data_IF_487934833684
#
_entry.id   IF_487934833684
#
_cell.length_a   1.000
_cell.length_b   1.000
_cell.length_c   1.000
_cell.angle_alpha   90.00
_cell.angle_beta   90.00
_cell.angle_gamma   90.00
#
_symmetry.space_group_name_H-M   'P 1'
#
loop_
_entity.id
_entity.type
_entity.pdbx_description
1 polymer ?
#
# COMPACT_ATOMS: atom_id res chain seq x y z
N UNK A 1 15.21 45.65 -4.79
CA UNK A 1 15.70 44.61 -5.46
C UNK A 1 15.41 43.20 -4.20
N UNK A 2 14.47 42.37 -4.09
CA UNK A 2 14.45 41.32 -3.52
C UNK A 2 14.74 40.65 -3.83
N UNK A 3 15.91 39.17 -3.36
CA UNK A 3 16.68 38.03 -3.67
C UNK A 3 15.47 37.39 -3.52
N UNK A 4 15.45 36.55 -5.29
CA UNK A 4 14.50 35.67 -5.17
C UNK A 4 15.02 34.24 -4.82
N UNK A 5 15.33 33.76 -3.57
CA UNK A 5 16.28 32.67 -3.45
C UNK A 5 16.00 32.44 -1.88
N UNK A 6 14.34 31.87 -1.58
CA UNK A 6 14.24 31.15 -0.50
C UNK A 6 13.05 30.46 -1.52
N UNK A 7 13.04 29.39 -2.57
CA UNK A 7 11.85 28.34 -2.68
C UNK A 7 12.65 27.49 -1.49
N UNK A 8 11.75 27.11 -0.54
CA UNK A 8 11.78 26.02 0.88
C UNK A 8 12.29 25.06 -0.17
N UNK A 9 13.63 24.24 -0.50
CA UNK A 9 13.36 22.50 -0.73
C UNK A 9 12.60 21.84 0.06
N UNK A 10 11.92 21.23 -0.68
CA UNK A 10 10.71 19.82 0.21
C UNK A 10 11.68 19.35 0.34
N UNK A 11 11.65 18.47 2.14
CA UNK A 11 12.64 17.63 2.35
C UNK A 11 12.50 16.49 1.82
N UNK A 12 13.64 15.80 1.58
CA UNK A 12 13.91 14.71 1.42
C UNK A 12 13.10 13.70 1.83
N UNK A 13 12.43 11.61 1.50
CA UNK A 13 11.36 11.21 2.34
C UNK A 13 12.29 11.09 3.47
N UNK A 14 11.42 10.67 4.78
CA UNK A 14 11.87 10.43 6.00
C UNK A 14 12.23 8.97 5.91
N UNK A 15 12.02 8.27 4.79
CA UNK A 15 12.35 6.70 4.74
C UNK A 15 12.24 6.20 2.74
N UNK A 16 13.28 5.59 2.68
CA UNK A 16 12.93 4.68 1.29
C UNK A 16 13.15 3.16 1.24
N UNK A 17 12.40 2.76 0.18
CA UNK A 17 13.17 1.56 0.12
C UNK A 17 14.61 1.78 -0.98
N UNK A 18 15.92 1.78 -0.55
CA UNK A 18 16.74 1.69 -1.58
C UNK A 18 16.99 0.62 -2.64
N UNK A 19 15.61 0.84 -3.79
CA UNK A 19 15.68 0.04 -5.37
C UNK A 19 17.34 0.11 -5.67
N UNK A 20 17.82 1.63 -6.09
CA UNK A 20 18.79 1.61 -6.37
C UNK A 20 20.37 1.31 -5.69
N UNK A 21 20.76 0.91 -4.90
CA UNK A 21 21.59 0.43 -4.24
C UNK A 21 22.01 -1.16 -4.01
N UNK A 22 21.09 -2.00 -4.51
CA UNK A 22 21.09 -3.31 -4.75
C UNK A 22 22.43 -3.94 -5.60
N UNK A 23 23.26 -4.19 -5.23
CA UNK A 23 23.91 -5.42 -6.04
C UNK A 23 23.30 -6.48 -6.63
N UNK A 24 23.80 -6.25 -8.46
CA UNK A 24 23.49 -7.29 -9.02
C UNK A 24 23.49 -8.65 -8.19
N UNK A 25 22.43 -9.85 -8.21
CA UNK A 25 22.96 -11.14 -7.20
C UNK A 25 22.39 -11.03 -5.91
N UNK A 26 21.92 -9.97 -5.18
CA UNK A 26 21.18 -10.16 -4.05
C UNK A 26 19.53 -10.67 -3.90
N UNK A 27 19.39 -11.97 -3.62
CA UNK A 27 18.07 -12.38 -3.30
C UNK A 27 17.19 -11.89 -2.71
N UNK A 28 17.76 -11.15 -1.62
CA UNK A 28 16.62 -10.79 -0.72
C UNK A 28 17.09 -9.13 0.18
N UNK A 29 16.30 -7.85 0.39
CA UNK A 29 16.60 -6.66 0.51
C UNK A 29 16.42 -6.88 2.24
N UNK A 30 17.29 -6.32 3.41
CA UNK A 30 17.17 -7.00 4.55
C UNK A 30 16.32 -5.53 5.23
N UNK A 31 16.03 -4.97 4.54
CA UNK A 31 14.56 -3.95 4.89
C UNK A 31 12.98 -4.79 5.52
N UNK A 32 13.27 -5.50 4.32
CA UNK A 32 11.91 -6.30 4.37
C UNK A 32 11.70 -7.55 4.49
N UNK A 33 11.30 -8.17 5.20
CA UNK A 33 10.22 -9.36 5.27
C UNK A 33 9.33 -9.70 4.94
N UNK A 34 9.24 -10.93 4.15
CA UNK A 34 8.72 -11.74 2.73
C UNK A 34 7.52 -12.81 4.02
N UNK A 35 6.42 -12.71 3.23
CA UNK A 35 5.05 -13.49 3.33
C UNK A 35 4.57 -13.98 2.22
N UNK A 36 6.02 -15.17 2.06
CA UNK A 36 5.73 -15.92 0.90
C UNK A 36 5.47 -17.01 1.17
N UNK A 37 4.72 -18.14 -0.20
CA UNK A 37 4.52 -19.81 0.65
C UNK A 37 5.83 -20.03 -0.24
N UNK A 38 6.85 -20.09 -1.00
CA UNK A 38 7.97 -20.23 -1.80
C UNK A 38 9.03 -19.23 -2.23
N UNK A 39 10.59 -19.22 -2.26
CA UNK A 39 11.20 -18.28 -2.82
C UNK A 39 10.52 -17.95 -4.25
N UNK A 40 11.21 -16.55 -4.87
CA UNK A 40 11.28 -15.88 -6.04
C UNK A 40 9.48 -15.68 -6.65
N UNK A 41 8.99 -15.29 -5.30
CA UNK A 41 7.72 -14.62 -5.23
C UNK A 41 7.86 -13.24 -5.23
N UNK A 42 8.81 -12.96 -4.32
CA UNK A 42 9.32 -11.16 -4.56
C UNK A 42 10.88 -11.24 -5.23
N UNK A 43 11.13 -10.46 -5.97
CA UNK A 43 12.23 -10.45 -6.58
C UNK A 43 12.42 -8.86 -6.29
N UNK A 44 13.93 -8.17 -6.92
CA UNK A 44 14.42 -7.56 -7.39
C UNK A 44 14.63 -7.39 -8.49
N UNK A 45 14.23 -6.86 -9.52
CA UNK A 45 14.32 -6.84 -11.09
C UNK A 45 14.80 -5.33 -11.46
N UNK A 46 14.90 -5.54 -12.74
CA UNK A 46 15.73 -4.37 -13.76
C UNK A 46 13.93 -4.08 -14.25
N UNK A 47 13.47 -3.08 -13.99
CA UNK A 47 11.84 -2.16 -14.70
C UNK A 47 12.10 -2.20 -15.93
N UNK A 48 10.96 -3.29 -15.69
CA UNK A 48 9.89 -3.72 -17.44
C UNK A 48 10.23 -2.99 -18.69
N UNK A 49 9.45 -1.51 -18.08
CA UNK A 49 9.79 -0.66 -19.10
C UNK A 49 11.25 0.43 -18.96
N UNK A 50 12.41 0.09 -18.33
CA UNK A 50 13.68 0.55 -18.36
C UNK A 50 13.71 2.19 -17.37
N UNK A 51 12.53 2.59 -17.11
CA UNK A 51 12.40 3.70 -16.82
C UNK A 51 12.54 4.42 -15.07
N UNK A 52 12.49 2.86 -14.49
CA UNK A 52 12.76 3.34 -12.62
C UNK A 52 14.15 2.57 -12.03
N UNK A 53 15.01 1.62 -13.51
CA UNK A 53 16.04 0.87 -12.44
C UNK A 53 15.40 -0.33 -11.91
N UNK A 54 16.05 -0.70 -10.57
CA UNK A 54 15.79 -2.06 -9.81
C UNK A 54 14.35 -1.59 -9.27
N UNK A 55 13.37 -2.46 -9.46
CA UNK A 55 12.07 -2.45 -8.84
C UNK A 55 11.90 -3.86 -8.06
N UNK A 56 10.82 -3.49 -7.05
CA UNK A 56 9.97 -4.97 -6.64
C UNK A 56 9.31 -5.61 -7.63
N UNK A 57 9.67 -6.89 -8.13
CA UNK A 57 8.55 -7.70 -8.83
C UNK A 57 7.86 -8.54 -7.91
N UNK A 58 6.25 -8.29 -7.46
CA UNK A 58 5.71 -9.37 -6.27
C UNK A 58 4.64 -10.57 -7.88
N UNK A 59 4.85 -11.85 -7.46
CA UNK A 59 3.96 -12.58 -8.13
C UNK A 59 3.05 -14.04 -7.26
N UNK A 60 2.28 -14.03 -7.20
CA UNK A 60 1.31 -14.72 -6.56
C UNK A 60 0.75 -16.16 -7.76
N UNK A 61 1.00 -17.09 -7.42
CA UNK A 61 0.97 -18.56 -8.30
C UNK A 61 -0.46 -19.30 -7.47
N UNK A 62 -1.51 -19.86 -8.19
CA UNK A 62 -2.68 -20.75 -7.97
C UNK A 62 -1.63 -21.80 -7.01
N UNK A 63 -2.21 -21.38 -5.60
CA UNK A 63 -2.19 -23.18 -4.69
C UNK A 63 -0.48 -22.23 -3.60
N UNK A 64 -0.43 -20.53 -3.71
CA UNK A 64 0.42 -19.97 -2.70
C UNK A 64 -0.39 -19.87 -1.81
N UNK A 65 -1.08 -20.56 -1.01
CA UNK A 65 -1.94 -20.89 -0.08
C UNK A 65 -1.15 -21.45 1.63
N UNK A 66 -1.14 -21.00 2.68
CA UNK A 66 -0.37 -21.42 4.06
C UNK A 66 1.21 -20.71 3.96
N UNK A 67 0.92 -19.72 3.01
CA UNK A 67 1.69 -18.31 3.76
C UNK A 67 1.82 -17.90 5.03
N UNK A 68 2.52 -17.42 5.75
CA UNK A 68 2.59 -16.69 6.92
C UNK A 68 1.62 -15.63 6.78
N UNK A 69 0.52 -15.69 7.83
CA UNK A 69 -0.57 -15.36 8.07
C UNK A 69 -1.80 -15.17 7.35
N UNK A 70 -1.74 -16.15 5.96
CA UNK A 70 -2.60 -15.83 5.15
C UNK A 70 -3.64 -17.21 4.68
N UNK A 71 -3.27 -17.99 5.52
CA UNK A 71 -4.60 -19.21 5.61
C UNK A 71 -4.57 -19.76 4.79
N UNK A 72 -6.27 -20.00 4.08
CA UNK A 72 -6.63 -19.89 2.81
C UNK A 72 -6.66 -19.21 1.52
N UNK A 73 -5.94 -18.05 1.90
CA UNK A 73 -5.65 -16.98 1.14
C UNK A 73 -4.33 -16.96 0.18
N UNK A 74 -3.58 -16.54 -0.76
CA UNK A 74 -2.66 -16.49 -1.42
C UNK A 74 -2.28 -15.83 -1.53
N UNK A 75 -0.91 -15.87 -1.06
CA UNK A 75 -0.25 -14.36 -0.69
C UNK A 75 1.41 -14.46 -1.26
N UNK A 76 1.55 -13.09 -1.87
CA UNK A 76 3.18 -12.55 -1.73
C UNK A 76 3.31 -11.52 -1.35
N UNK A 77 3.31 -11.35 0.09
CA UNK A 77 3.69 -9.41 0.34
C UNK A 77 4.90 -9.62 1.58
N UNK A 78 5.58 -8.39 1.46
CA UNK A 78 6.52 -8.03 2.13
C UNK A 78 5.90 -6.87 3.26
N UNK A 79 6.59 -6.97 4.37
CA UNK A 79 6.06 -6.12 5.92
C UNK A 79 7.54 -5.84 6.25
N UNK A 80 7.34 -4.36 7.04
CA UNK A 80 8.64 -4.05 7.55
C UNK A 80 8.13 -3.62 8.96
N UNK A 81 9.05 -4.17 10.20
CA UNK A 81 8.42 -3.78 11.50
C UNK A 81 9.12 -2.79 12.06
N UNK A 82 9.83 -1.69 11.38
CA UNK A 82 10.49 -0.92 11.89
C UNK A 82 9.76 0.33 11.91
N UNK A 83 10.50 1.42 10.84
CA UNK A 83 10.01 2.54 10.38
C UNK A 83 8.52 2.51 9.90
N UNK A 84 7.64 1.54 9.11
CA UNK A 84 6.89 1.22 8.78
C UNK A 84 5.74 0.10 9.90
N UNK A 85 5.90 0.27 11.42
CA UNK A 85 4.92 0.05 11.60
C UNK A 85 5.05 0.53 13.15
N UNK A 86 3.75 0.30 14.18
CA UNK A 86 4.06 1.54 15.43
C UNK A 86 3.07 2.09 15.19
N UNK A 87 2.04 2.47 14.29
CA UNK A 87 1.57 3.30 14.09
C UNK A 87 0.26 2.89 14.96
N UNK A 88 -0.34 3.97 15.63
CA UNK A 88 -1.67 4.06 16.42
C UNK A 88 -2.92 5.22 16.15
N UNK A 89 -3.41 4.92 16.60
CA UNK A 89 -4.94 5.75 16.72
C UNK A 89 -4.24 7.51 16.76
N UNK A 90 -5.40 8.29 16.41
CA UNK A 90 -4.89 9.73 16.10
C UNK A 90 -3.81 10.26 15.42
N UNK A 91 -2.33 9.08 14.84
CA UNK A 91 -1.72 9.64 13.91
C UNK A 91 -1.98 10.15 12.57
N UNK A 92 -0.92 10.75 12.14
CA UNK A 92 -1.14 11.06 10.41
C UNK A 92 0.37 10.24 9.79
N UNK A 93 -0.23 9.98 8.79
CA UNK A 93 0.70 9.18 7.68
C UNK A 93 0.96 9.62 6.58
N UNK A 94 1.95 9.97 6.06
CA UNK A 94 2.22 10.38 4.39
C UNK A 94 3.22 9.15 3.71
N UNK A 95 2.87 8.58 2.90
CA UNK A 95 3.35 7.39 2.10
C UNK A 95 3.16 7.57 0.47
N UNK A 96 4.35 7.24 -0.02
CA UNK A 96 3.66 6.74 -1.68
C UNK A 96 4.76 5.28 -1.75
N UNK A 97 4.01 5.15 -3.19
CA UNK A 97 4.53 3.78 -3.93
C UNK A 97 4.42 4.29 -5.60
N UNK A 98 4.95 3.79 -6.06
CA UNK A 98 4.67 3.30 -7.50
C UNK A 98 4.22 2.15 -7.99
N UNK A 99 3.33 1.76 -8.54
CA UNK A 99 2.96 0.53 -8.63
C UNK A 99 2.76 0.31 -10.58
N UNK A 100 2.62 -1.03 -11.05
CA UNK A 100 2.58 -1.11 -12.28
C UNK A 100 2.15 -2.70 -12.50
N UNK A 101 0.67 -2.66 -13.06
CA UNK A 101 0.24 -4.09 -13.55
C UNK A 101 0.86 -4.05 -14.92
N UNK A 102 1.04 -5.66 -15.53
CA UNK A 102 1.45 -5.88 -16.99
C UNK A 102 -0.18 -6.21 -17.83
N UNK A 103 -0.17 -6.21 -18.98
CA UNK A 103 -1.26 -6.91 -19.59
C UNK A 103 -1.89 -8.25 -19.39
N UNK A 104 -0.91 -8.97 -19.05
CA UNK A 104 -0.94 -10.53 -18.76
C UNK A 104 -1.67 -10.61 -16.64
N UNK A 105 -1.82 -9.45 -16.13
CA UNK A 105 -2.37 -8.90 -14.82
C UNK A 105 -3.77 -9.82 -14.94
N UNK A 106 -4.04 -10.38 -13.59
CA UNK A 106 -5.36 -11.45 -13.77
C UNK A 106 -5.38 -11.35 -12.06
N UNK A 107 -6.57 -10.85 -11.82
CA UNK A 107 -6.97 -11.18 -10.37
C UNK A 107 -8.41 -11.90 -10.05
N UNK A 108 -8.96 -12.51 -9.11
CA UNK A 108 -9.98 -12.93 -8.76
C UNK A 108 -11.30 -11.91 -8.81
N UNK A 109 -12.23 -12.04 -9.43
CA UNK A 109 -13.58 -11.30 -8.76
C UNK A 109 -13.61 -10.98 -7.46
N UNK A 110 -13.96 -9.31 -6.86
CA UNK A 110 -14.46 -9.52 -5.87
C UNK A 110 -13.16 -8.56 -4.49
N UNK A 111 -13.91 -8.48 -3.39
CA UNK A 111 -12.77 -7.73 -2.13
C UNK A 111 -11.52 -8.07 -1.91
N UNK A 112 -11.54 -9.34 -1.75
CA UNK A 112 -10.01 -10.02 -1.10
C UNK A 112 -8.73 -10.23 -1.72
N UNK A 113 -8.11 -8.75 -2.54
CA UNK A 113 -7.82 -9.19 -3.80
C UNK A 113 -6.32 -7.18 -3.36
N UNK A 114 -6.03 -7.35 -1.91
CA UNK A 114 -5.14 -6.64 -1.31
C UNK A 114 -3.78 -6.24 -2.01
N UNK A 115 -3.18 -5.10 -2.35
CA UNK A 115 -1.82 -5.09 -3.02
C UNK A 115 -1.14 -3.82 -2.11
N UNK A 116 -1.87 -2.84 -1.12
CA UNK A 116 -1.11 -2.40 -0.46
C UNK A 116 -2.21 -2.49 0.68
N UNK A 117 -2.03 -2.59 2.08
CA UNK A 117 -2.49 -3.15 3.44
C UNK A 117 -1.72 -2.15 4.62
N UNK A 118 -2.52 -1.21 5.46
CA UNK A 118 -2.12 -0.94 6.49
C UNK A 118 -2.71 -1.68 7.78
N UNK A 119 -2.15 -2.62 7.99
CA UNK A 119 -2.97 -4.06 8.97
C UNK A 119 -3.06 -3.48 10.64
N UNK A 120 -4.03 -3.92 11.03
CA UNK A 120 -3.55 -3.78 12.55
C UNK A 120 -3.19 -4.76 13.38
N UNK A 121 -2.81 -4.55 14.28
CA UNK A 121 -1.96 -5.52 15.00
C UNK A 121 -2.78 -6.81 15.61
N UNK A 122 -1.95 -8.32 15.80
CA UNK A 122 -2.97 -9.21 15.94
C UNK A 122 -2.98 -9.79 15.16
N UNK A 123 -4.13 -10.59 14.62
CA UNK A 123 -4.43 -11.71 13.58
C UNK A 123 -5.58 -11.89 13.55
N UNK A 124 -6.54 -12.09 12.09
CA UNK A 124 -8.34 -12.24 12.04
C UNK A 124 -9.33 -11.01 11.82
N UNK A 125 -8.34 -9.91 12.58
CA UNK A 125 -9.15 -8.61 12.11
C UNK A 125 -8.61 -8.46 10.41
N UNK A 126 -9.42 -7.61 9.69
CA UNK A 126 -9.96 -6.93 8.45
C UNK A 126 -8.94 -5.61 8.59
N UNK A 127 -8.05 -5.70 7.87
CA UNK A 127 -7.03 -4.44 7.65
C UNK A 127 -7.77 -3.21 7.54
N UNK A 128 -7.24 -2.09 8.78
CA UNK A 128 -7.67 -0.74 8.67
C UNK A 128 -7.99 -0.17 7.29
N UNK A 129 -6.81 -0.17 6.47
CA UNK A 129 -6.82 0.35 5.30
C UNK A 129 -6.32 -0.72 4.08
N UNK A 130 -7.19 -0.69 3.38
CA UNK A 130 -6.41 -1.46 1.84
C UNK A 130 -6.45 -1.25 0.69
N UNK A 131 -5.81 -1.25 0.15
CA UNK A 131 -5.81 -0.82 -1.24
C UNK A 131 -6.18 -2.05 -2.63
N UNK A 132 -6.77 -2.58 -3.29
CA UNK A 132 -7.73 -3.21 -3.61
C UNK A 132 -7.51 -3.49 -5.53
N UNK A 133 -7.20 -4.13 -6.33
CA UNK A 133 -7.18 -4.82 -7.59
C UNK A 133 -7.89 -6.35 -8.03
N UNK A 134 -9.07 -5.88 -8.00
CA UNK A 134 -10.01 -6.96 -8.18
C UNK A 134 -9.98 -7.06 -10.20
N UNK A 135 -10.39 -8.09 -10.62
CA UNK A 135 -11.01 -8.67 -12.35
C UNK A 135 -10.01 -8.55 -12.38
N UNK A 136 -9.78 -9.18 -13.79
CA UNK A 136 -8.42 -8.83 -15.01
C UNK A 136 -8.48 -7.89 -15.61
N UNK A 137 -9.37 -6.82 -15.45
CA UNK A 137 -8.92 -5.53 -16.23
C UNK A 137 -8.26 -4.85 -14.78
N UNK A 138 -8.18 -4.78 -13.63
CA UNK A 138 -7.56 -3.95 -12.68
C UNK A 138 -8.54 -2.73 -11.92
N UNK A 139 -9.27 -3.62 -11.78
CA UNK A 139 -10.73 -2.45 -10.91
C UNK A 139 -10.06 -2.55 -9.21
N UNK A 140 -9.86 -0.83 -9.51
CA UNK A 140 -9.07 -0.33 -8.46
C UNK A 140 -10.14 0.31 -7.22
N UNK A 141 -10.09 -0.45 -5.93
CA UNK A 141 -10.79 0.02 -5.03
C UNK A 141 -10.33 0.09 -3.51
N UNK A 142 -10.32 1.44 -2.91
CA UNK A 142 -9.97 1.67 -1.51
C UNK A 142 -11.01 1.54 -0.44
N UNK A 143 -10.75 0.52 0.36
CA UNK A 143 -11.49 -0.36 1.29
C UNK A 143 -10.73 0.63 2.89
N UNK A 144 -11.67 1.16 3.82
CA UNK A 144 -11.67 1.68 4.94
C UNK A 144 -12.39 0.77 5.95
N UNK A 145 -11.20 0.42 6.85
CA UNK A 145 -12.41 -0.09 8.48
C UNK A 145 -11.95 0.26 9.51
N UNK A 146 -12.77 0.20 10.52
CA UNK A 146 -12.51 0.86 11.98
C UNK A 146 -13.40 0.80 12.84
N UNK A 147 -13.34 1.30 13.83
CA UNK A 147 -14.32 1.13 15.33
C UNK A 147 -14.51 0.14 15.71
N UNK A 148 -15.12 0.38 17.00
CA UNK A 148 -15.03 -0.65 18.07
C UNK A 148 -13.62 -0.95 18.98
N UNK A 149 -13.09 -1.36 19.98
CA UNK A 149 -12.31 -1.64 20.53
C UNK A 149 -11.29 -3.10 20.14
N UNK A 150 -10.26 -2.60 19.79
CA UNK A 150 -9.02 -3.69 19.10
C UNK A 150 -8.98 -4.88 20.08
N UNK A 151 -8.97 -6.00 19.43
CA UNK A 151 -8.72 -7.39 20.04
C UNK A 151 -7.59 -7.81 19.33
N UNK A 152 -7.14 -8.87 20.09
CA UNK A 152 -5.84 -9.71 19.75
C UNK A 152 -6.07 -10.28 18.29
N UNK A 153 -7.06 -11.36 18.63
CA UNK A 153 -7.86 -11.87 17.90
C UNK A 153 -9.17 -12.02 17.20
N UNK A 154 -9.71 -11.34 15.96
CA UNK A 154 -10.90 -11.80 15.74
C UNK A 154 -11.10 -10.26 14.82
N UNK A 155 -12.70 -9.58 14.73
CA UNK A 155 -13.32 -8.29 14.52
C UNK A 155 -13.76 -7.73 15.23
N UNK A 156 -13.08 -6.39 15.72
CA UNK A 156 -13.69 -6.13 17.45
C UNK A 156 -15.23 -5.81 17.02
N UNK A 157 -16.35 -5.70 17.84
CA UNK A 157 -17.07 -5.63 17.57
C UNK A 157 -17.58 -4.16 17.33
N UNK A 158 -18.66 -3.90 16.25
CA UNK A 158 -18.70 -2.52 16.22
C UNK A 158 -18.38 -1.93 14.71
N UNK A 159 -17.06 -2.59 14.62
CA UNK A 159 -16.18 -2.35 13.81
C UNK A 159 -17.29 -2.13 11.98
N UNK A 160 -16.75 -1.07 11.27
CA UNK A 160 -17.47 -0.78 10.46
C UNK A 160 -16.52 -0.61 8.51
N UNK A 161 -16.91 -1.01 7.67
CA UNK A 161 -16.21 -0.50 6.80
C UNK A 161 -16.55 0.23 5.47
N UNK A 162 -16.12 0.65 5.38
CA UNK A 162 -16.64 1.57 3.65
C UNK A 162 -15.60 1.39 2.48
N UNK A 163 -15.79 1.09 1.06
CA UNK A 163 -14.95 1.19 -0.19
C UNK A 163 -15.53 2.60 -0.90
N UNK A 164 -14.40 2.81 -1.55
CA UNK A 164 -14.48 3.58 -2.57
C UNK A 164 -13.78 3.27 -3.83
N UNK A 165 -14.46 2.85 -4.66
CA UNK A 165 -14.18 2.35 -6.45
C UNK A 165 -13.36 3.66 -6.80
N UNK A 166 -12.81 2.82 -7.81
CA UNK A 166 -11.49 4.26 -8.13
C UNK A 166 -11.15 4.18 -9.64
N UNK A 167 -12.49 3.45 -10.26
CA UNK A 167 -12.32 2.85 -11.56
C UNK A 167 -11.32 2.46 -12.03
N UNK A 168 -10.48 2.23 -13.17
CA UNK A 168 -9.74 0.79 -13.25
C UNK A 168 -8.00 1.81 -13.69
N UNK A 169 -7.03 0.73 -12.92
CA UNK A 169 -5.91 0.59 -13.29
C UNK A 169 -5.45 0.11 -14.37
N UNK A 170 -4.77 1.65 -15.27
CA UNK A 170 -4.32 1.31 -16.53
C UNK A 170 -3.17 0.44 -16.52
N UNK A 171 -3.38 -0.87 -17.51
CA UNK A 171 -1.55 -1.64 -17.57
C UNK A 171 -0.94 -1.39 -18.30
N UNK A 172 0.47 -1.83 -18.40
CA UNK A 172 1.22 -1.37 -19.07
C UNK A 172 2.24 -0.17 -18.95
N UNK A 173 1.89 0.48 -17.53
CA UNK A 173 2.16 1.61 -17.29
C UNK A 173 2.79 1.92 -16.03
N UNK A 174 3.46 2.83 -15.03
CA UNK A 174 3.86 3.00 -13.69
C UNK A 174 2.57 3.82 -13.40
N UNK A 175 2.24 4.12 -12.62
CA UNK A 175 1.50 4.70 -12.00
C UNK A 175 1.83 5.26 -9.91
N UNK A 176 2.20 6.31 -9.51
CA UNK A 176 2.54 7.25 -8.85
C UNK A 176 1.57 7.21 -7.79
N UNK A 177 1.48 6.49 -6.84
CA UNK A 177 0.13 6.67 -5.85
C UNK A 177 0.85 7.65 -4.60
N UNK A 178 0.07 8.51 -4.09
CA UNK A 178 0.22 9.19 -2.52
C UNK A 178 -0.76 9.24 -2.13
N UNK A 179 -0.57 8.32 -0.42
CA UNK A 179 -1.75 8.48 0.61
C UNK A 179 -1.42 9.46 1.63
N UNK A 180 -2.22 10.33 2.17
CA UNK A 180 -2.09 11.01 3.84
C UNK A 180 -3.69 10.16 4.19
N UNK A 181 -3.12 9.88 5.36
CA UNK A 181 -4.11 9.05 6.25
C UNK A 181 -3.84 9.92 7.45
N UNK A 182 -5.17 10.15 8.52
CA UNK A 182 -4.83 10.38 9.77
C UNK A 182 -5.99 8.77 10.46
N UNK A 183 -5.18 8.09 11.44
CA UNK A 183 -6.46 7.38 12.15
C UNK A 183 -7.38 7.74 13.64
N UNK A 184 -8.58 6.96 13.33
CA UNK A 184 -9.36 8.04 14.34
C UNK A 184 -10.67 7.08 14.30
N UNK A 185 -10.78 5.96 15.47
CA UNK A 185 -11.38 4.91 15.37
C UNK A 185 -12.45 5.21 15.58
N UNK A 186 -12.90 6.62 16.68
CA UNK A 186 -14.28 6.97 16.81
C UNK A 186 -14.79 7.98 15.69
N UNK A 187 -13.93 8.04 14.74
CA UNK A 187 -14.88 9.01 13.55
C UNK A 187 -14.34 10.31 13.57
N UNK A 188 -12.82 10.84 13.47
CA UNK A 188 -12.01 11.71 13.58
C UNK A 188 -10.93 11.09 12.34
N UNK A 189 -10.40 10.21 11.69
CA UNK A 189 -9.82 9.70 10.85
C UNK A 189 -10.09 10.45 9.62
N UNK A 190 -9.06 10.22 8.81
CA UNK A 190 -9.10 11.40 7.30
C UNK A 190 -8.76 10.27 6.08
N UNK A 191 -8.66 10.67 4.77
CA UNK A 191 -7.69 9.39 4.14
C UNK A 191 -7.94 10.57 2.99
N UNK A 192 -6.81 11.23 1.93
CA UNK A 192 -6.11 11.60 0.84
C UNK A 192 -5.61 10.71 0.60
N UNK A 193 -6.07 10.24 -1.34
CA UNK A 193 -5.42 9.23 -2.14
C UNK A 193 -5.25 10.33 -3.26
N UNK A 194 -3.81 10.40 -3.79
CA UNK A 194 -3.62 10.64 -5.09
C UNK A 194 -3.11 9.65 -6.17
N UNK A 195 -3.61 9.79 -7.46
CA UNK A 195 -2.74 8.77 -8.21
C UNK A 195 -2.38 9.77 -9.41
N UNK A 196 -1.24 9.55 -9.76
CA UNK A 196 -0.59 10.09 -11.00
C UNK A 196 -0.68 11.71 -10.98
N UNK A 197 -0.44 12.57 -9.54
CA UNK A 197 -0.61 13.83 -9.01
C UNK A 197 -2.39 14.28 -9.16
N UNK A 198 -3.21 13.22 -9.78
CA UNK A 198 -4.74 13.63 -9.39
C UNK A 198 -5.17 12.94 -8.38
N UNK A 199 -6.09 13.80 -7.60
CA UNK A 199 -6.60 13.36 -6.12
C UNK A 199 -7.84 12.20 -6.63
N UNK A 200 -7.72 11.03 -6.16
CA UNK A 200 -9.02 10.33 -6.21
C UNK A 200 -10.04 10.23 -4.90
N UNK A 201 -9.13 9.97 -3.45
CA UNK A 201 -10.61 10.45 -2.21
C UNK A 201 -9.95 11.51 -1.51
N UNK A 202 -10.51 12.02 -0.90
CA UNK A 202 -10.45 13.68 -0.16
C UNK A 202 -11.75 12.95 0.73
N UNK A 203 -11.47 12.50 1.80
CA UNK A 203 -12.49 11.62 2.85
C UNK A 203 -12.08 11.92 4.38
N UNK A 204 -12.92 12.85 4.72
CA UNK A 204 -12.97 13.30 6.39
C UNK A 204 -13.95 12.61 7.44
N UNK A 205 -13.53 12.65 8.43
CA UNK A 205 -15.03 11.81 9.56
C UNK A 205 -15.06 10.49 9.61
N UNK A 206 -13.85 9.77 9.26
CA UNK A 206 -14.24 8.20 9.20
C UNK A 206 -13.73 7.45 10.02
N UNK A 207 -14.05 6.71 10.61
CA UNK A 207 -13.69 5.74 11.45
C UNK A 207 -12.30 4.84 10.73
N UNK A 208 -11.36 5.05 10.73
CA UNK A 208 -10.28 4.11 10.21
C UNK A 208 -9.11 3.93 11.79
N UNK A 209 -8.80 2.51 11.58
CA UNK A 209 -8.38 1.62 12.77
C UNK A 209 -9.47 1.31 13.80
N UNK A 210 -8.90 0.53 14.66
CA UNK A 210 -9.35 0.36 16.23
C UNK A 210 -8.89 0.63 17.19
N UNK A 211 -9.79 1.29 18.06
CA UNK A 211 -9.73 1.66 19.06
C UNK A 211 -8.53 1.27 20.48
N UNK A 212 -7.66 1.55 20.51
CA UNK A 212 -6.57 1.08 21.29
C UNK A 212 -5.92 0.13 20.59
N UNK A 213 -5.71 -0.25 19.58
CA UNK A 213 -4.54 -0.97 18.45
C UNK A 213 -3.33 -0.51 19.04
N UNK A 214 -1.88 -1.20 19.86
CA UNK A 214 -1.25 -1.09 19.90
C UNK A 214 0.01 -0.49 18.85
N UNK A 215 -0.31 -1.42 17.88
CA UNK A 215 0.93 -1.41 16.89
C UNK A 215 0.18 -1.96 15.23
N UNK A 216 -0.22 -0.63 14.60
CA UNK A 216 -0.91 -1.26 13.39
C UNK A 216 0.74 -0.77 12.20
N UNK A 217 0.88 -1.52 10.79
CA UNK A 217 1.93 -1.65 10.51
C UNK A 217 1.19 -2.00 9.05
N UNK A 218 2.60 -1.71 7.87
CA UNK A 218 2.05 -1.60 6.53
C UNK A 218 2.45 -3.09 5.55
N UNK A 219 2.04 -2.98 4.86
CA UNK A 219 2.05 -4.74 3.82
C UNK A 219 1.83 -3.96 2.65
N UNK A 220 2.77 -4.65 1.55
CA UNK A 220 3.01 -4.11 0.20
C UNK A 220 3.48 -5.77 -0.29
N UNK A 221 2.15 -5.83 -1.35
CA UNK A 221 2.27 -6.82 -2.45
C UNK A 221 1.22 -7.33 -3.29
N UNK A 222 0.68 -8.82 -3.17
CA UNK A 222 -0.84 -8.97 -3.16
C UNK A 222 -1.19 -10.06 -2.37
N UNK A 223 -2.33 -9.88 -1.66
CA UNK A 223 -2.63 -11.59 -1.00
C UNK A 223 -4.39 -11.10 -1.28
N UNK A 224 -4.62 -12.30 -2.23
CA UNK A 224 -6.15 -12.64 -2.89
C UNK A 224 -6.86 -13.76 -2.36
N UNK A 225 -7.81 -13.92 -2.63
CA UNK A 225 -8.71 -15.13 -2.72
C UNK A 225 -8.30 -16.55 -4.02
N UNK A 226 -7.77 -17.48 -3.47
CA UNK A 226 -7.09 -18.45 -4.57
C UNK A 226 -7.90 -18.56 -5.56
N UNK A 227 -6.94 -18.31 -6.47
CA UNK A 227 -7.52 -18.53 -8.48
C UNK A 227 -6.43 -18.96 -8.97
N UNK A 228 -7.17 -19.40 -9.97
CA UNK A 228 -6.41 -20.45 -10.83
C UNK A 228 -5.22 -19.29 -11.72
N UNK A 229 -5.71 -18.34 -12.32
CA UNK A 229 -4.08 -17.45 -13.02
C UNK A 229 -3.07 -17.21 -11.92
N UNK A 230 -1.85 -16.65 -12.47
CA UNK A 230 -0.89 -15.58 -11.85
C UNK A 230 -1.49 -14.70 -11.70
N UNK A 231 -0.53 -13.68 -10.58
CA UNK A 231 -1.04 -12.38 -10.50
C UNK A 231 0.27 -11.83 -10.45
N UNK A 232 0.71 -10.70 -11.12
CA UNK A 232 1.61 -10.30 -11.24
C UNK A 232 2.15 -8.43 -11.04
N UNK A 233 2.68 -8.00 -9.81
CA UNK A 233 2.83 -6.22 -9.97
C UNK A 233 4.32 -6.14 -9.58
N UNK A 234 4.37 -5.07 -9.82
CA UNK A 234 5.85 -4.15 -9.26
C UNK A 234 5.94 -3.19 -8.95
N UNK A 235 6.51 -2.74 -7.71
CA UNK A 235 6.62 -1.63 -7.09
C UNK A 235 7.72 -1.19 -7.15
N UNK A 236 7.86 0.33 -7.10
CA UNK A 236 8.97 1.28 -6.92
C UNK A 236 8.66 2.43 -5.69
N UNK A 237 9.89 2.94 -5.84
CA UNK A 237 9.44 4.19 -4.71
C UNK A 237 8.27 3.88 -3.42
N UNK A 238 8.36 3.20 -3.20
CA UNK A 238 8.33 2.64 -1.71
C UNK A 238 8.60 3.70 -0.56
N UNK A 239 7.96 4.97 -0.24
CA UNK A 239 8.49 6.23 0.41
C UNK A 239 7.36 6.29 1.84
N UNK A 240 8.21 6.98 2.98
CA UNK A 240 7.66 7.41 3.90
C UNK A 240 8.21 8.89 3.98
N UNK A 241 6.73 9.93 3.89
CA UNK A 241 7.27 11.22 3.63
C UNK A 241 6.76 12.26 5.25
N UNK A 242 7.51 13.04 5.92
CA UNK A 242 7.12 14.04 6.58
C UNK A 242 5.66 14.54 6.60
N UNK A 243 4.99 14.83 5.87
CA UNK A 243 4.15 15.68 5.55
C UNK A 243 3.47 15.82 4.05
N UNK A 244 2.29 15.79 3.55
CA UNK A 244 1.79 15.88 1.95
C UNK A 244 2.46 17.01 1.24
N UNK A 245 2.74 18.21 1.53
CA UNK A 245 3.42 19.31 0.97
C UNK A 245 4.60 18.43 0.17
N UNK A 246 5.37 18.36 0.92
CA UNK A 246 6.75 17.49 0.26
C UNK A 246 6.40 16.21 -0.75
N UNK A 247 5.90 15.47 -0.46
CA UNK A 247 5.57 14.30 -1.05
C UNK A 247 4.75 15.00 -2.79
N UNK A 248 3.70 16.08 -2.56
CA UNK A 248 3.02 16.69 -3.35
C UNK A 248 3.65 17.87 -4.41
N UNK A 249 5.12 18.24 -3.65
CA UNK A 249 6.18 19.14 -4.39
C UNK A 249 6.90 17.63 -5.43
N UNK A 250 6.96 16.88 -4.97
CA UNK A 250 7.65 15.42 -5.55
C UNK A 250 6.70 14.67 -7.11
N UNK A 251 5.37 14.73 -6.88
CA UNK A 251 4.53 14.13 -7.43
C UNK A 251 3.85 14.68 -8.54
N UNK A 252 3.68 16.41 -8.00
CA UNK A 252 2.80 17.27 -8.53
C UNK A 252 1.64 17.13 -8.55
N UNK A 253 1.13 16.61 -7.35
CA UNK A 253 -0.10 16.79 -6.72
C UNK A 253 -0.99 18.07 -7.21
N UNK A 254 -2.11 17.31 -7.18
CA UNK A 254 -3.55 18.80 -7.94
C UNK A 254 -3.81 18.73 -6.42
N UNK A 255 -4.39 19.79 -6.11
CA UNK A 255 -5.77 20.20 -4.77
C UNK A 255 -6.93 20.31 -5.17
N UNK A 256 -7.40 20.14 -6.17
CA UNK A 256 -8.85 20.16 -6.71
C UNK A 256 -9.70 19.05 -7.58
N UNK A 257 -11.06 18.79 -7.70
CA UNK A 257 -11.45 17.92 -8.40
C UNK A 257 -12.11 19.31 -9.38
N UNK A 258 -11.73 19.05 -10.51
CA UNK A 258 -12.78 19.38 -12.07
C UNK A 258 -13.72 18.78 -12.47
#
# INVERSE_FOLDING_TARGET
MVNPAAASAASGPLSQTEYGSVPADVDSYGYWAEQVKAPGRVEYVDDPLGSRGIVQRVEVQPGDIDAVGSGKGERAEVTNSSDLSGFVDGQTLVMSWGLMIDSTFASPPGTWNSFVQIHASGGGNQAPVSLRLAGDEGDLSLGLFGGGDWIPSGQPQGSVGEVFELGLLPKNQWHDFVLELRFGCTGTGYVRLWRDGQEMVDAYDRKIGYCGDPALYWKQGFYRVAYDKVTRLWFSDTLRWANTADVCSYYWCSTAKT
#
